data_IF_480366566344
#
_entry.id   IF_480366566344
#
_cell.length_a   1.000
_cell.length_b   1.000
_cell.length_c   1.000
_cell.angle_alpha   90.00
_cell.angle_beta   90.00
_cell.angle_gamma   90.00
#
_symmetry.space_group_name_H-M   'P 1'
#
loop_
_entity.id
_entity.type
_entity.pdbx_description
1 polymer ?
#
# COMPACT_ATOMS: atom_id res chain seq x y z
N UNK A 1 32.68 -78.58 36.31
CA UNK A 1 31.60 -77.95 35.71
C UNK A 1 30.77 -76.46 35.92
N UNK A 2 31.08 -76.19 34.26
CA UNK A 2 30.32 -74.77 34.34
C UNK A 2 28.80 -74.80 34.60
N UNK A 3 28.59 -73.63 35.59
CA UNK A 3 27.61 -73.08 34.85
C UNK A 3 27.37 -71.72 35.01
N UNK A 4 26.49 -70.77 34.18
CA UNK A 4 26.19 -69.94 34.18
C UNK A 4 24.73 -69.56 34.73
N UNK A 5 24.85 -68.32 35.07
CA UNK A 5 23.39 -67.78 35.59
C UNK A 5 23.02 -66.37 35.07
N UNK A 6 23.00 -65.70 33.97
CA UNK A 6 21.83 -65.34 33.16
C UNK A 6 21.20 -64.22 33.68
N UNK A 7 21.47 -63.17 33.35
CA UNK A 7 20.66 -61.61 33.28
C UNK A 7 19.28 -61.95 33.55
N UNK A 8 18.22 -61.14 33.93
CA UNK A 8 16.56 -61.04 33.38
C UNK A 8 16.70 -59.61 33.02
N UNK A 9 16.55 -59.19 31.87
CA UNK A 9 16.46 -57.49 31.54
C UNK A 9 15.07 -57.05 31.92
N UNK A 10 14.91 -56.30 33.30
CA UNK A 10 12.95 -55.89 33.05
C UNK A 10 13.05 -54.58 32.11
N UNK A 11 12.09 -55.20 30.97
CA UNK A 11 11.50 -54.41 29.98
C UNK A 11 10.19 -53.58 30.35
N UNK A 12 10.86 -52.04 30.41
CA UNK A 12 9.98 -51.09 31.21
C UNK A 12 9.10 -50.53 29.78
N UNK A 13 7.90 -50.90 29.72
CA UNK A 13 6.91 -50.96 28.73
C UNK A 13 6.48 -49.39 29.03
N UNK A 14 6.92 -48.06 28.25
CA UNK A 14 6.62 -46.98 28.45
C UNK A 14 5.28 -47.03 27.85
N UNK A 15 4.17 -46.58 28.69
CA UNK A 15 2.79 -45.86 27.64
C UNK A 15 2.41 -44.50 27.47
N UNK A 16 3.08 -44.37 26.31
CA UNK A 16 2.65 -43.19 25.57
C UNK A 16 0.99 -42.68 25.36
N UNK A 17 1.09 -41.58 26.41
CA UNK A 17 -0.35 -40.99 26.12
C UNK A 17 -0.37 -39.65 25.10
N UNK A 18 -1.10 -40.38 23.91
CA UNK A 18 -1.34 -39.39 23.15
C UNK A 18 -2.43 -38.72 24.08
N UNK A 19 -1.62 -37.37 23.78
CA UNK A 19 -2.63 -36.24 24.28
C UNK A 19 -3.41 -35.61 22.90
N UNK A 20 -4.85 -35.55 22.79
CA UNK A 20 -5.70 -34.97 21.47
C UNK A 20 -5.19 -33.49 21.36
N UNK A 21 -4.55 -33.05 20.08
CA UNK A 21 -4.50 -32.26 19.71
C UNK A 21 -5.24 -31.49 19.61
N UNK A 22 -5.82 -30.27 20.34
CA UNK A 22 -6.96 -29.49 20.55
C UNK A 22 -7.07 -28.38 19.29
N UNK A 23 -7.42 -28.71 17.92
CA UNK A 23 -7.79 -28.35 16.65
C UNK A 23 -8.94 -27.05 17.23
N UNK A 24 -8.07 -25.80 17.65
CA UNK A 24 -8.84 -24.70 18.01
C UNK A 24 -9.80 -24.53 16.32
N UNK A 25 -11.01 -24.17 16.44
CA UNK A 25 -11.60 -23.52 15.12
C UNK A 25 -11.08 -22.45 15.67
N UNK A 26 -10.75 -21.75 14.82
CA UNK A 26 -10.23 -20.83 14.23
C UNK A 26 -11.73 -19.91 13.32
N UNK A 27 -12.42 -19.58 14.12
CA UNK A 27 -13.39 -18.39 13.86
C UNK A 27 -13.36 -18.12 12.02
N UNK A 28 -13.06 -18.84 10.94
CA UNK A 28 -13.30 -17.70 9.76
C UNK A 28 -14.53 -17.45 9.33
N UNK A 29 -14.47 -15.89 9.91
CA UNK A 29 -15.48 -14.97 9.87
C UNK A 29 -15.09 -14.63 7.75
N UNK A 30 -16.93 -14.99 7.43
CA UNK A 30 -16.83 -14.97 6.05
C UNK A 30 -16.80 -13.64 5.54
N UNK A 31 -15.46 -13.07 4.68
CA UNK A 31 -15.34 -12.18 4.08
C UNK A 31 -16.80 -12.00 2.83
N UNK A 32 -16.88 -10.78 2.91
CA UNK A 32 -18.10 -10.56 1.86
C UNK A 32 -17.63 -10.07 0.63
N UNK A 33 -17.76 -11.14 -0.60
CA UNK A 33 -16.84 -10.42 -1.75
C UNK A 33 -17.87 -9.48 -2.62
N UNK A 34 -18.91 -8.96 -2.10
CA UNK A 34 -20.04 -8.18 -2.82
C UNK A 34 -18.86 -6.53 -2.02
N UNK A 35 -17.80 -6.66 -1.32
CA UNK A 35 -17.47 -5.43 -1.34
C UNK A 35 -16.16 -6.20 -0.75
N UNK A 36 -15.38 -5.63 -1.69
CA UNK A 36 -13.58 -5.58 -2.11
C UNK A 36 -12.82 -4.49 -1.62
N UNK A 37 -11.77 -4.51 -0.36
CA UNK A 37 -11.05 -3.50 0.17
C UNK A 37 -9.70 -4.15 -1.05
N UNK A 38 -8.86 -3.40 -1.60
CA UNK A 38 -7.70 -3.83 -2.12
C UNK A 38 -6.57 -2.50 -2.16
N UNK A 39 -5.67 -3.17 -2.22
CA UNK A 39 -4.15 -1.73 -2.45
C UNK A 39 -3.66 -2.35 -3.37
N UNK A 40 -3.17 -1.19 -4.07
CA UNK A 40 -2.23 -0.92 -5.72
C UNK A 40 -0.80 -1.27 -5.05
N UNK A 41 -0.27 -2.11 -6.13
CA UNK A 41 1.25 -2.72 -6.27
C UNK A 41 1.71 -1.01 -6.11
N UNK A 42 2.98 -0.99 -5.89
CA UNK A 42 3.88 0.14 -5.95
C UNK A 42 5.27 -0.10 -6.21
N UNK A 43 6.02 0.74 -7.09
CA UNK A 43 7.40 0.10 -7.55
C UNK A 43 8.27 1.81 -7.72
N UNK A 44 9.68 1.43 -7.67
CA UNK A 44 10.70 2.71 -6.79
C UNK A 44 11.83 1.82 -7.24
N UNK A 45 12.61 2.51 -7.01
CA UNK A 45 14.10 2.83 -6.76
C UNK A 45 14.42 2.95 -5.17
N UNK A 46 15.34 1.96 -4.94
CA UNK A 46 15.99 2.33 -3.23
C UNK A 46 16.02 4.23 -3.27
N UNK A 47 15.45 4.40 -1.81
CA UNK A 47 15.20 5.80 -1.49
C UNK A 47 14.25 6.23 -2.31
N UNK A 48 13.51 5.78 -3.12
CA UNK A 48 12.30 6.65 -4.39
C UNK A 48 11.03 6.20 -3.37
N UNK A 49 10.49 7.53 -3.18
CA UNK A 49 8.52 7.49 -2.77
C UNK A 49 7.54 6.88 -3.67
N UNK A 50 6.92 6.07 -3.40
CA UNK A 50 6.19 5.25 -4.01
C UNK A 50 4.48 5.22 -3.22
N UNK A 51 3.64 5.60 -3.87
CA UNK A 51 2.07 5.87 -3.56
C UNK A 51 1.72 4.28 -3.80
N UNK A 52 0.99 3.95 -2.31
CA UNK A 52 -0.11 2.80 -2.33
C UNK A 52 -1.51 3.39 -2.50
N UNK A 53 -2.54 2.66 -3.31
CA UNK A 53 -4.01 3.18 -2.55
C UNK A 53 -4.60 1.94 -2.04
N UNK A 54 -5.22 2.35 -1.57
CA UNK A 54 -6.66 1.61 -0.94
C UNK A 54 -7.66 2.18 -2.06
N UNK A 55 -8.16 1.29 -2.51
CA UNK A 55 -9.44 1.11 -3.70
C UNK A 55 -10.49 0.65 -2.64
N UNK A 56 -11.61 0.69 -3.26
CA UNK A 56 -12.68 -0.37 -2.53
C UNK A 56 -13.55 -0.27 -4.11
N UNK A 57 -13.94 -1.72 -4.49
CA UNK A 57 -14.82 -2.25 -4.85
C UNK A 57 -16.36 -2.57 -4.12
N UNK A 58 -17.66 -1.83 -4.75
CA UNK A 58 -18.83 -1.75 -3.89
C UNK A 58 -19.75 -2.44 -4.96
N UNK A 59 -20.27 -3.68 -5.40
CA UNK A 59 -21.30 -4.36 -5.67
C UNK A 59 -22.61 -4.53 -5.13
N UNK A 60 -21.94 -4.72 -3.43
CA UNK A 60 -23.23 -4.68 -2.93
C UNK A 60 -24.53 -3.44 -2.48
N UNK A 61 -24.70 -3.29 -1.80
CA UNK A 61 -25.76 -2.22 -1.07
C UNK A 61 -24.94 -1.16 -0.72
N UNK A 62 -25.44 0.12 -0.52
CA UNK A 62 -24.87 1.17 -0.13
C UNK A 62 -24.10 1.23 1.16
N UNK A 63 -22.45 1.65 0.92
CA UNK A 63 -21.73 1.81 2.58
C UNK A 63 -22.15 3.30 2.99
N UNK A 64 -22.11 3.11 4.81
CA UNK A 64 -22.43 4.44 5.33
C UNK A 64 -20.89 4.81 6.06
N UNK A 65 -19.87 4.10 5.68
CA UNK A 65 -18.20 4.17 6.21
C UNK A 65 -17.67 3.43 6.29
N UNK A 66 -16.65 3.40 6.39
CA UNK A 66 -15.31 2.27 6.55
C UNK A 66 -14.10 2.57 7.56
N UNK A 67 -14.35 1.42 8.52
CA UNK A 67 -12.55 1.11 9.36
C UNK A 67 -11.94 0.75 8.75
N UNK A 68 -10.37 0.90 8.78
CA UNK A 68 -9.40 -0.47 8.31
C UNK A 68 -7.79 -0.06 8.90
N UNK A 69 -6.83 -0.60 8.79
CA UNK A 69 -5.88 -1.02 8.95
C UNK A 69 -4.72 -1.41 8.20
N UNK A 70 -3.72 -0.77 7.58
CA UNK A 70 -3.15 -1.18 6.70
C UNK A 70 -1.43 -1.30 7.13
N UNK A 71 -0.99 -2.33 7.20
CA UNK A 71 0.68 -2.44 7.56
C UNK A 71 1.82 -2.51 6.31
N UNK A 72 2.97 -2.55 6.80
CA UNK A 72 3.98 -2.91 5.49
C UNK A 72 4.83 -3.17 6.59
N UNK A 73 6.34 -3.58 6.08
CA UNK A 73 7.50 -4.36 6.59
C UNK A 73 8.45 -3.26 6.85
N UNK A 74 8.72 -2.38 7.59
CA UNK A 74 9.26 -1.90 8.08
C UNK A 74 10.83 -1.88 7.46
N UNK A 75 11.35 -3.13 7.29
CA UNK A 75 12.59 -3.12 6.36
C UNK A 75 12.85 -2.90 4.97
N UNK A 76 11.90 -2.84 4.61
CA UNK A 76 11.47 -2.46 3.15
C UNK A 76 11.44 -0.84 2.57
N UNK A 77 10.74 -0.44 3.43
CA UNK A 77 9.69 0.71 3.56
C UNK A 77 9.46 1.51 4.56
N UNK A 78 9.68 3.10 4.74
CA UNK A 78 9.02 3.74 5.67
C UNK A 78 7.71 4.72 4.97
N UNK A 79 6.69 4.35 6.14
CA UNK A 79 5.25 5.27 5.52
C UNK A 79 5.72 6.78 5.66
N UNK A 80 4.87 7.46 5.05
CA UNK A 80 5.67 9.42 5.10
C UNK A 80 4.75 10.31 5.03
N UNK A 81 3.61 9.51 4.04
CA UNK A 81 1.92 10.21 5.30
C UNK A 81 1.02 9.58 3.96
N UNK A 82 -0.17 10.03 4.79
CA UNK A 82 -1.69 9.27 4.11
C UNK A 82 -2.57 10.44 4.18
N UNK A 83 -3.15 10.46 2.99
CA UNK A 83 -4.32 11.39 2.89
C UNK A 83 -5.22 10.92 2.26
N UNK A 84 -6.64 11.58 1.84
CA UNK A 84 -8.01 11.21 1.75
C UNK A 84 -7.47 10.82 -0.08
N UNK A 85 -8.45 9.93 -0.36
CA UNK A 85 -8.65 9.42 -1.75
C UNK A 85 -9.62 10.64 -2.40
N UNK A 86 -9.63 10.72 -3.62
CA UNK A 86 -11.04 11.33 -4.37
C UNK A 86 -12.06 11.11 -4.03
N UNK A 87 -12.21 9.68 -3.42
CA UNK A 87 -13.86 9.34 -4.05
C UNK A 87 -13.98 9.84 -2.10
N UNK A 88 -13.24 9.49 -1.48
CA UNK A 88 -13.51 10.15 0.27
C UNK A 88 -13.64 11.33 0.10
N UNK A 89 -13.15 11.89 -0.28
CA UNK A 89 -13.43 13.98 -0.74
C UNK A 89 -14.63 14.77 -0.82
N UNK A 90 -14.71 13.06 -1.69
CA UNK A 90 -16.47 13.75 -2.02
C UNK A 90 -17.83 12.84 -1.98
N UNK A 91 -17.94 12.04 -0.97
CA UNK A 91 -18.64 10.59 -0.61
C UNK A 91 -19.79 11.45 0.12
N UNK A 92 -19.55 12.57 0.11
CA UNK A 92 -20.94 12.68 0.69
C UNK A 92 -21.41 14.18 0.34
N UNK A 93 -22.33 13.38 -0.91
CA UNK A 93 -23.36 14.45 -2.13
C UNK A 93 -22.34 15.52 -2.61
N UNK A 94 -20.93 15.19 -2.99
CA UNK A 94 -19.99 16.28 -3.23
C UNK A 94 -18.94 16.50 -1.93
N UNK A 95 -18.95 16.81 -1.17
CA UNK A 95 -18.45 17.18 0.32
C UNK A 95 -17.38 15.84 0.59
N UNK A 96 -16.81 17.02 1.46
CA UNK A 96 -16.20 15.90 2.32
C UNK A 96 -17.11 15.08 3.83
N UNK A 97 -16.39 13.63 3.90
CA UNK A 97 -17.56 12.81 4.90
C UNK A 97 -17.76 13.97 6.38
N UNK A 98 -18.87 13.28 7.06
CA UNK A 98 -18.79 13.99 8.39
C UNK A 98 -17.67 13.58 9.68
N UNK A 99 -17.00 12.56 9.42
CA UNK A 99 -15.85 12.47 10.05
C UNK A 99 -15.09 11.33 8.97
N UNK A 100 -13.89 11.53 9.14
CA UNK A 100 -12.69 11.14 8.46
C UNK A 100 -11.02 11.71 9.41
N UNK A 101 -10.37 10.42 9.67
CA UNK A 101 -9.36 10.78 10.26
C UNK A 101 -8.18 9.40 10.51
N UNK A 102 -6.93 9.57 9.48
CA UNK A 102 -5.85 8.94 10.20
C UNK A 102 -5.76 8.66 11.99
N UNK A 103 -6.46 7.59 12.28
CA UNK A 103 -6.80 7.47 14.09
C UNK A 103 -5.59 7.01 14.61
N UNK A 104 -4.31 6.12 13.61
CA UNK A 104 -2.68 5.86 13.99
C UNK A 104 -2.01 5.75 12.37
N UNK A 105 -0.87 6.82 13.39
CA UNK A 105 -0.03 6.78 11.94
C UNK A 105 1.46 6.13 12.99
N UNK A 106 2.41 5.18 12.13
CA UNK A 106 3.34 4.98 12.60
C UNK A 106 4.54 4.42 11.21
N UNK A 107 5.36 5.76 10.87
CA UNK A 107 6.23 5.19 9.69
C UNK A 107 6.89 4.08 9.59
N UNK A 108 6.70 3.05 11.01
CA UNK A 108 7.54 1.88 10.79
C UNK A 108 6.70 0.52 11.01
N UNK A 109 5.31 1.03 10.84
CA UNK A 109 4.18 -0.06 11.22
C UNK A 109 3.34 0.09 10.19
N UNK A 110 2.30 1.28 9.80
CA UNK A 110 1.65 1.75 9.12
C UNK A 110 0.37 2.19 9.74
N UNK A 111 -0.80 2.58 9.40
CA UNK A 111 -1.59 3.49 9.44
C UNK A 111 -2.96 3.06 9.67
N UNK A 112 -3.87 3.16 10.45
CA UNK A 112 -5.44 2.77 10.85
C UNK A 112 -6.33 3.97 10.59
N UNK A 113 -7.35 3.54 10.01
CA UNK A 113 -8.25 4.99 9.62
C UNK A 113 -9.95 4.95 10.22
N UNK A 114 -10.69 5.89 9.88
CA UNK A 114 -12.01 5.62 10.32
C UNK A 114 -12.79 6.59 9.66
N UNK A 115 -13.75 6.48 8.77
CA UNK A 115 -14.78 6.87 7.86
C UNK A 115 -16.37 7.09 7.82
N UNK A 116 -16.96 8.22 8.88
CA UNK A 116 -18.57 8.08 8.66
C UNK A 116 -18.68 9.25 7.58
N UNK A 117 -19.71 8.88 6.74
CA UNK A 117 -19.71 9.59 5.17
C UNK A 117 -21.16 10.74 6.06
N UNK A 118 -21.97 10.31 6.35
CA UNK A 118 -23.23 11.18 6.86
C UNK A 118 -23.84 10.97 8.32
N UNK A 119 -23.65 11.41 9.45
CA UNK A 119 -24.06 10.78 10.62
C UNK A 119 -25.34 10.63 10.51
N UNK A 120 -26.14 10.91 9.98
CA UNK A 120 -27.53 11.33 9.47
C UNK A 120 -28.08 10.64 8.80
N UNK A 121 -27.19 9.52 8.02
CA UNK A 121 -27.43 8.90 6.86
C UNK A 121 -28.34 9.67 5.75
N UNK A 122 -27.54 11.17 5.19
CA UNK A 122 -27.92 11.81 3.96
C UNK A 122 -27.23 11.42 2.72
N UNK A 123 -25.55 10.82 3.06
CA UNK A 123 -25.34 10.29 1.93
C UNK A 123 -24.27 8.68 2.08
N UNK A 124 -24.27 7.65 0.98
CA UNK A 124 -23.32 6.81 1.11
C UNK A 124 -22.75 6.54 0.13
N UNK A 125 -21.82 5.98 -0.10
CA UNK A 125 -21.19 5.12 -0.96
C UNK A 125 -22.01 4.20 -1.88
N UNK A 126 -22.25 4.81 -2.76
CA UNK A 126 -23.76 3.89 -3.78
C UNK A 126 -22.85 2.58 -3.77
N UNK A 127 -24.26 1.59 -4.03
CA UNK A 127 -23.85 -0.06 -4.67
C UNK A 127 -23.61 0.09 -5.58
N UNK A 128 -22.86 -0.89 -6.85
CA UNK A 128 -22.39 -1.09 -8.19
C UNK A 128 -21.29 0.15 -8.40
N UNK A 129 -20.56 0.87 -7.28
CA UNK A 129 -19.36 1.37 -7.47
C UNK A 129 -18.06 0.78 -7.55
N UNK A 130 -17.22 0.95 -8.59
CA UNK A 130 -15.80 0.26 -8.67
C UNK A 130 -14.94 1.33 -8.79
N UNK A 131 -13.78 0.83 -8.08
CA UNK A 131 -11.96 1.22 -8.35
C UNK A 131 -12.46 2.68 -7.35
N UNK A 132 -13.05 2.74 -6.61
CA UNK A 132 -13.15 4.28 -5.63
C UNK A 132 -12.16 4.25 -4.93
N UNK A 133 -11.15 5.09 -4.73
CA UNK A 133 -9.79 6.11 -4.24
C UNK A 133 -10.27 6.23 -2.61
N UNK A 134 -10.43 5.61 -1.58
CA UNK A 134 -11.01 5.85 -0.42
C UNK A 134 -9.25 6.59 -0.07
N UNK A 135 -8.10 5.98 -0.16
CA UNK A 135 -6.71 7.02 1.04
C UNK A 135 -5.97 6.93 0.14
N UNK A 136 -4.20 7.24 -0.16
CA UNK A 136 -3.14 7.36 -0.81
C UNK A 136 -2.26 7.10 0.35
N UNK A 137 -1.23 6.27 0.61
CA UNK A 137 -0.27 6.27 1.53
C UNK A 137 0.96 6.10 0.81
N UNK A 138 1.77 7.32 1.10
CA UNK A 138 3.19 7.53 0.46
C UNK A 138 4.13 7.17 1.22
N UNK A 139 4.96 5.88 0.55
CA UNK A 139 5.87 5.45 1.28
C UNK A 139 7.03 6.06 1.14
N UNK A 140 8.60 5.90 1.45
CA UNK A 140 10.06 6.28 1.17
C UNK A 140 10.36 4.53 1.26
N UNK A 141 11.10 4.00 -0.10
CA UNK A 141 11.62 2.53 -0.03
C UNK A 141 13.04 2.71 1.02
N UNK A 142 13.27 1.70 0.80
CA UNK A 142 14.50 1.38 2.11
C UNK A 142 15.80 1.98 1.15
N UNK A 143 17.01 2.79 1.20
CA UNK A 143 18.26 3.04 0.64
C UNK A 143 18.86 1.76 0.34
N UNK A 144 18.88 0.99 1.00
CA UNK A 144 20.11 -0.06 1.05
C UNK A 144 19.25 -1.49 1.03
N UNK A 145 17.86 -1.34 0.02
CA UNK A 145 16.53 -2.36 -0.52
C UNK A 145 17.11 -2.30 -1.98
N UNK A 146 17.39 -4.20 -1.72
CA UNK A 146 17.82 -5.27 -2.84
C UNK A 146 17.06 -4.88 -4.52
N UNK A 147 17.60 -4.27 -5.42
CA UNK A 147 16.88 -4.45 -6.41
C UNK A 147 16.06 -6.21 -6.92
N UNK A 148 15.34 -5.75 -7.86
CA UNK A 148 14.32 -7.06 -7.85
C UNK A 148 13.75 -7.77 -6.60
N UNK A 149 13.82 -6.94 -5.27
CA UNK A 149 13.00 -7.70 -4.16
C UNK A 149 11.42 -6.98 -4.15
N UNK A 150 10.49 -7.27 -3.38
CA UNK A 150 9.37 -6.93 -2.97
C UNK A 150 8.85 -7.11 -1.65
N UNK A 151 7.98 -6.34 -1.12
CA UNK A 151 7.53 -6.90 -0.03
C UNK A 151 5.83 -6.60 0.06
N UNK A 152 5.15 -7.21 0.42
CA UNK A 152 3.41 -6.92 0.86
C UNK A 152 3.38 -5.77 1.84
N UNK A 153 2.31 -5.09 1.68
CA UNK A 153 1.52 -4.18 2.60
C UNK A 153 -0.01 -4.85 2.64
N UNK A 154 -0.57 -4.75 4.09
CA UNK A 154 -1.43 -5.93 3.74
C UNK A 154 -2.53 -5.11 4.95
N UNK A 155 -3.64 -5.70 4.49
CA UNK A 155 -4.62 -4.82 5.54
C UNK A 155 -4.83 -5.52 6.94
N UNK A 156 -4.81 -5.56 8.00
CA UNK A 156 -4.12 -5.97 9.43
C UNK A 156 -5.92 -5.12 10.70
N UNK A 157 -6.19 -5.85 11.33
CA UNK A 157 -7.12 -5.63 11.99
C UNK A 157 -6.67 -5.34 13.34
N UNK A 158 -4.99 -5.11 13.49
CA UNK A 158 -3.70 -5.32 14.66
C UNK A 158 -3.63 -4.31 14.92
N UNK A 159 -3.58 -2.92 14.07
CA UNK A 159 -2.74 -1.66 14.11
C UNK A 159 -4.09 -0.47 14.88
N UNK A 160 -3.55 -0.19 15.51
CA UNK A 160 -4.24 1.22 16.43
C UNK A 160 -4.35 0.69 18.31
N UNK A 161 -4.81 1.60 19.18
CA UNK A 161 -4.99 1.51 20.76
C UNK A 161 -6.32 1.93 20.87
N UNK A 162 -7.71 1.71 21.02
CA UNK A 162 -7.64 -0.10 20.74
C UNK A 162 -7.39 -0.34 19.41
N UNK A 163 -6.80 -1.44 18.75
CA UNK A 163 -6.92 -1.76 17.14
C UNK A 163 -7.93 -1.60 16.74
N UNK A 164 -7.90 -1.41 15.34
CA UNK A 164 -8.70 -1.43 14.25
C UNK A 164 -9.09 -1.86 13.31
N UNK A 165 -10.66 -2.79 13.63
CA UNK A 165 -11.21 -3.58 12.39
C UNK A 165 -11.06 -3.05 11.42
N UNK A 166 -10.93 -4.12 9.95
CA UNK A 166 -11.37 -3.90 8.86
C UNK A 166 -12.76 -3.91 8.47
N UNK A 167 -13.40 -3.22 8.87
CA UNK A 167 -14.90 -3.44 8.49
C UNK A 167 -15.51 -1.94 7.53
N UNK A 168 -16.67 -2.70 7.02
CA UNK A 168 -17.67 -0.97 6.31
C UNK A 168 -18.55 -1.52 6.89
N UNK A 169 -19.54 -0.02 7.10
CA UNK A 169 -21.08 -0.27 7.68
C UNK A 169 -21.77 -0.54 6.43
N UNK A 170 -23.25 -1.00 6.64
CA UNK A 170 -23.72 -1.51 5.58
C UNK A 170 -25.48 -1.44 6.17
N UNK A 171 -25.97 -0.16 5.96
CA UNK A 171 -27.42 -0.52 6.39
C UNK A 171 -27.59 -0.56 8.20
N UNK A 172 -26.52 0.38 8.92
CA UNK A 172 -25.97 0.41 10.40
C UNK A 172 -25.42 -1.06 11.03
N UNK A 173 -25.34 -1.72 9.95
CA UNK A 173 -24.24 -3.32 10.55
C UNK A 173 -22.75 -3.38 10.13
N UNK A 174 -21.75 -3.42 11.08
CA UNK A 174 -20.61 -3.96 10.21
C UNK A 174 -20.52 -5.25 9.59
N UNK A 175 -20.07 -5.02 8.22
CA UNK A 175 -20.03 -6.27 7.41
C UNK A 175 -18.12 -6.42 7.31
N UNK A 176 -17.72 -7.32 7.32
CA UNK A 176 -16.36 -7.59 7.03
C UNK A 176 -15.87 -7.75 5.33
N UNK A 177 -15.05 -7.02 4.87
CA UNK A 177 -15.04 -7.02 3.25
C UNK A 177 -14.26 -7.85 2.73
N UNK A 178 -14.29 -8.81 1.59
CA UNK A 178 -13.20 -9.12 1.26
C UNK A 178 -11.75 -8.53 0.92
N UNK A 179 -10.44 -8.77 1.16
CA UNK A 179 -9.47 -7.70 1.21
C UNK A 179 -8.49 -8.69 0.24
N UNK A 180 -7.72 -7.69 -0.60
CA UNK A 180 -6.77 -7.86 -1.26
C UNK A 180 -5.53 -7.12 -1.13
N UNK A 181 -4.14 -7.79 -0.72
CA UNK A 181 -3.56 -7.18 -0.71
C UNK A 181 -2.27 -6.55 -1.52
N UNK A 182 -1.61 -5.38 -1.48
CA UNK A 182 -0.58 -4.94 -1.84
C UNK A 182 0.62 -5.89 -2.05
N UNK A 183 1.72 -4.97 -3.27
CA UNK A 183 2.97 -5.28 -2.78
C UNK A 183 3.70 -4.18 -3.96
N UNK A 184 4.79 -4.14 -2.91
CA UNK A 184 5.81 -2.58 -2.84
C UNK A 184 6.86 -3.59 -3.34
N UNK A 185 7.59 -3.09 -4.81
CA UNK A 185 9.10 -3.33 -4.95
C UNK A 185 10.22 -2.78 -5.87
N UNK A 186 11.19 -2.71 -5.63
CA UNK A 186 12.13 -1.72 -5.76
C UNK A 186 12.81 -2.64 -6.88
N UNK A 187 12.80 -1.56 -7.86
CA UNK A 187 13.56 -1.98 -9.39
C UNK A 187 15.42 -1.77 -9.00
N UNK A 188 15.98 -2.05 -9.97
CA UNK A 188 17.37 -1.79 -10.31
C UNK A 188 17.58 -0.78 -11.69
N UNK A 189 17.60 0.45 -11.23
CA UNK A 189 18.51 1.81 -11.79
C UNK A 189 19.83 1.45 -12.10
N UNK A 190 20.37 0.71 -11.88
CA UNK A 190 22.26 0.55 -11.91
C UNK A 190 22.96 0.83 -13.53
N UNK A 191 21.65 0.49 -14.46
CA UNK A 191 21.32 0.32 -16.05
C UNK A 191 20.67 1.81 -16.69
N UNK A 192 20.10 2.39 -15.88
CA UNK A 192 19.14 3.55 -16.10
C UNK A 192 20.51 4.81 -16.08
N UNK A 193 20.45 5.79 -17.43
CA UNK A 193 21.40 6.68 -17.27
C UNK A 193 21.19 7.88 -16.52
N UNK A 194 22.06 8.19 -15.87
CA UNK A 194 21.82 9.15 -14.99
C UNK A 194 21.63 10.53 -15.43
N UNK A 195 20.08 10.85 -14.88
CA UNK A 195 19.65 12.42 -15.04
C UNK A 195 21.15 13.32 -15.22
N UNK A 196 20.86 13.56 -16.82
CA UNK A 196 22.02 14.86 -16.91
C UNK A 196 21.94 15.92 -16.31
N UNK A 197 23.28 16.36 -15.99
CA UNK A 197 24.01 17.56 -15.00
C UNK A 197 24.05 18.31 -16.16
N UNK A 198 24.01 19.43 -15.34
CA UNK A 198 23.92 20.82 -15.72
C UNK A 198 23.09 21.15 -17.16
N UNK A 199 21.95 21.18 -16.69
CA UNK A 199 20.98 21.68 -17.76
C UNK A 199 20.90 23.61 -17.67
N UNK A 200 21.33 23.76 -18.96
CA UNK A 200 21.66 25.30 -18.52
C UNK A 200 20.41 25.48 -20.16
N UNK A 201 19.18 26.37 -19.78
CA UNK A 201 18.24 27.52 -21.16
C UNK A 201 19.30 28.90 -21.27
N UNK A 202 19.60 28.82 -22.43
CA UNK A 202 20.00 29.76 -23.27
C UNK A 202 19.01 30.62 -23.68
N UNK A 203 18.22 31.85 -23.75
CA UNK A 203 17.49 32.38 -24.30
C UNK A 203 18.37 33.28 -25.34
N UNK A 204 18.24 33.05 -26.85
CA UNK A 204 18.81 33.47 -27.99
C UNK A 204 17.95 34.88 -28.26
N UNK A 205 18.07 35.99 -28.48
CA UNK A 205 17.74 36.94 -28.36
C UNK A 205 18.18 37.61 -29.85
N UNK A 206 19.05 37.47 -30.41
CA UNK A 206 19.68 37.57 -32.03
C UNK A 206 18.69 38.30 -33.14
N UNK A 207 17.43 37.27 -33.37
CA UNK A 207 16.82 37.57 -33.81
C UNK A 207 15.92 38.26 -33.47
N UNK A 208 15.53 39.75 -33.54
CA UNK A 208 14.09 40.02 -32.77
C UNK A 208 12.76 39.88 -32.72
N UNK A 209 12.91 39.01 -34.40
CA UNK A 209 11.47 38.41 -34.81
C UNK A 209 11.31 37.01 -34.48
N UNK A 210 12.32 36.08 -33.80
CA UNK A 210 12.44 34.66 -33.04
C UNK A 210 12.83 34.55 -31.89
N UNK A 211 11.80 33.94 -30.86
CA UNK A 211 12.78 33.90 -29.30
C UNK A 211 13.15 32.44 -29.66
N UNK A 212 14.52 32.12 -29.91
CA UNK A 212 15.21 30.83 -29.64
C UNK A 212 15.31 30.38 -28.56
N UNK A 213 15.10 29.29 -27.74
CA UNK A 213 15.78 28.58 -26.43
C UNK A 213 16.53 27.86 -26.68
N UNK A 214 17.75 27.65 -26.59
CA UNK A 214 18.26 26.28 -26.60
C UNK A 214 19.16 25.74 -25.34
N UNK A 215 18.71 24.29 -25.19
CA UNK A 215 18.50 23.65 -24.19
C UNK A 215 20.37 22.61 -23.90
N UNK A 216 20.59 23.07 -23.23
CA UNK A 216 22.30 21.85 -23.32
C UNK A 216 22.26 21.30 -22.31
N UNK A 217 22.93 20.13 -22.30
CA UNK A 217 23.78 19.66 -20.89
C UNK A 217 24.61 18.89 -21.21
N UNK A 218 25.05 17.94 -19.96
CA UNK A 218 25.98 17.11 -19.89
C UNK A 218 25.60 15.43 -19.48
N UNK A 219 25.67 14.54 -20.66
CA UNK A 219 25.93 13.71 -20.40
C UNK A 219 27.26 12.54 -19.92
N UNK A 220 26.85 11.59 -19.31
CA UNK A 220 28.27 10.81 -19.08
C UNK A 220 28.46 10.23 -20.19
N UNK A 221 30.38 10.25 -19.82
CA UNK A 221 31.00 9.38 -21.44
C UNK A 221 30.40 8.71 -22.09
N UNK A 222 29.54 7.73 -21.77
CA UNK A 222 29.25 6.70 -22.26
C UNK A 222 27.96 6.46 -23.11
N UNK A 223 27.58 7.90 -22.99
CA UNK A 223 25.81 8.45 -23.75
C UNK A 223 25.77 8.88 -24.97
N UNK A 224 25.74 8.60 -25.92
CA UNK A 224 25.07 9.74 -27.29
C UNK A 224 24.21 10.74 -26.74
N UNK A 225 24.28 12.27 -26.65
CA UNK A 225 23.23 13.43 -26.31
C UNK A 225 22.39 13.40 -27.42
N UNK A 226 20.77 13.33 -27.50
CA UNK A 226 20.30 13.75 -28.36
C UNK A 226 19.61 15.07 -28.25
N UNK A 227 20.31 15.91 -28.77
CA UNK A 227 19.63 17.12 -28.99
C UNK A 227 18.28 17.32 -29.50
N UNK A 228 17.66 18.40 -28.62
CA UNK A 228 16.22 18.50 -29.11
C UNK A 228 16.16 19.80 -29.13
N UNK A 229 15.70 20.16 -30.01
CA UNK A 229 15.33 21.70 -30.40
C UNK A 229 13.86 21.81 -30.05
N UNK A 230 13.28 23.02 -29.02
CA UNK A 230 12.08 23.38 -28.51
C UNK A 230 12.09 24.53 -29.40
N UNK A 231 11.20 24.49 -30.41
CA UNK A 231 10.41 25.79 -30.69
C UNK A 231 9.19 26.57 -29.80
N UNK A 232 9.47 27.66 -28.95
CA UNK A 232 8.65 28.08 -28.47
C UNK A 232 7.64 29.43 -29.39
N UNK A 233 6.56 28.80 -29.60
CA UNK A 233 5.40 29.74 -30.31
C UNK A 233 5.06 30.85 -29.36
N UNK A 234 5.24 31.78 -29.23
CA UNK A 234 4.85 33.22 -28.75
C UNK A 234 4.35 33.70 -29.72
N UNK A 235 3.36 33.61 -30.02
CA UNK A 235 2.04 34.77 -30.35
C UNK A 235 2.51 35.77 -29.62
N UNK A 236 2.66 37.30 -30.41
CA UNK A 236 2.64 38.57 -29.94
C UNK A 236 0.90 38.75 -29.66
#
# INVERSE_FOLDING_TARGET
>A
MMTRRMLAAISVLALATLAPLALFPGSATAQNPDYILSLTDAIGPPNGLVDVQVLFDNTGSGVAGWSLGVAHDPAFATLIDVVDGSTTLTVNNGSIPDFYQVVYFNPDVGFALGVVICFTGCAVLPGGSLNNELHIATYQLNSTGTPGSSSQVEFVDTIGSPPVETIIVVNGSSVIPATEDGTISIIDCSSTPAPPTNLTCVIDTTPPCECTALLEWSTPSDHSASVTEIWLDGQV
#
